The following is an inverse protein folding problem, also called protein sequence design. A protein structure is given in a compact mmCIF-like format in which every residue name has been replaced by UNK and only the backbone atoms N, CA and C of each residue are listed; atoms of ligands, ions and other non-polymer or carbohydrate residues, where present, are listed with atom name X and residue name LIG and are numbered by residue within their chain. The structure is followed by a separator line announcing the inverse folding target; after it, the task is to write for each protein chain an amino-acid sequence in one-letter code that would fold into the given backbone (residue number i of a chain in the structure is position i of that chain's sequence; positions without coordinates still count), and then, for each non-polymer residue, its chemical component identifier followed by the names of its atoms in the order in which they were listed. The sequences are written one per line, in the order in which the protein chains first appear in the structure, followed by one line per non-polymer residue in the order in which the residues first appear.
data_IF_144128664939
#
_entry.id   IF_144128664939
#
_cell.length_a   1.000
_cell.length_b   1.000
_cell.length_c   1.000
_cell.angle_alpha   90.00
_cell.angle_beta   90.00
_cell.angle_gamma   90.00
#
_symmetry.space_group_name_H-M   'P 1'
#
loop_
_entity.id
_entity.type
_entity.pdbx_description
1 polymer ?
#
# COMPACT_ATOMS: atom_id res chain seq x y z
N UNK A 1 70.36 27.22 -5.46
CA UNK A 1 70.42 25.82 -4.95
C UNK A 1 68.63 25.91 -3.35
N UNK A 2 67.61 25.26 -3.70
CA UNK A 2 66.81 25.16 -2.84
C UNK A 2 67.18 23.94 -2.10
N UNK A 3 67.01 23.90 -1.17
CA UNK A 3 67.27 23.07 0.04
C UNK A 3 65.62 22.44 0.27
N UNK A 4 65.36 21.10 -0.40
CA UNK A 4 64.23 20.52 -0.31
C UNK A 4 64.62 19.75 1.02
N UNK A 5 63.87 20.33 2.18
CA UNK A 5 63.77 19.60 3.26
C UNK A 5 62.59 18.21 3.43
N UNK A 6 63.42 17.10 3.48
CA UNK A 6 62.60 16.25 3.52
C UNK A 6 62.40 15.68 4.80
N UNK A 7 60.96 16.05 4.79
CA UNK A 7 59.77 15.98 6.30
C UNK A 7 60.26 14.26 6.22
N UNK A 8 60.73 14.21 7.40
CA UNK A 8 60.59 12.59 7.76
C UNK A 8 58.52 12.12 8.26
N UNK A 9 58.34 11.10 7.52
CA UNK A 9 56.95 10.56 7.85
C UNK A 9 56.48 10.44 9.47
N UNK A 10 55.20 10.95 9.94
CA UNK A 10 54.79 10.58 11.17
C UNK A 10 55.18 9.60 11.74
N UNK A 11 56.09 8.88 12.99
CA UNK A 11 56.01 7.69 13.50
C UNK A 11 54.69 6.93 13.92
N UNK A 12 54.53 5.73 13.57
CA UNK A 12 53.46 5.21 13.82
C UNK A 12 52.26 5.17 14.86
N UNK A 13 53.05 5.53 15.97
CA UNK A 13 52.47 6.05 17.41
C UNK A 13 51.89 7.80 17.13
N UNK A 14 52.92 8.78 16.65
CA UNK A 14 51.81 9.62 15.98
C UNK A 14 50.81 10.16 15.36
N UNK A 15 50.69 8.86 14.44
CA UNK A 15 49.71 8.85 13.59
C UNK A 15 48.77 7.71 14.44
N UNK A 16 48.75 7.22 15.13
CA UNK A 16 47.56 6.56 16.13
C UNK A 16 46.88 7.65 16.97
N UNK A 17 47.99 8.29 17.86
CA UNK A 17 47.20 9.45 18.43
C UNK A 17 46.63 10.59 17.86
N UNK A 18 46.70 10.86 16.67
CA UNK A 18 46.04 11.74 15.88
C UNK A 18 44.93 11.24 15.41
N UNK A 19 44.70 9.82 15.39
CA UNK A 19 43.38 8.88 14.41
C UNK A 19 42.92 8.79 16.01
N UNK A 20 43.31 8.74 17.17
CA UNK A 20 42.29 8.79 18.72
C UNK A 20 42.02 10.13 18.88
N UNK A 21 42.44 11.08 18.61
CA UNK A 21 41.87 12.74 18.55
C UNK A 21 41.01 12.94 17.79
N UNK A 22 41.27 12.22 16.50
CA UNK A 22 40.19 12.76 15.21
C UNK A 22 38.69 11.84 15.66
N UNK A 23 38.64 10.72 16.37
CA UNK A 23 37.48 9.96 17.06
C UNK A 23 36.68 10.67 17.25
N UNK A 24 36.34 10.76 18.04
CA UNK A 24 35.53 12.25 19.09
C UNK A 24 34.76 13.13 17.61
N UNK A 25 35.44 13.45 16.80
CA UNK A 25 35.43 14.55 15.84
C UNK A 25 34.38 13.80 14.98
N UNK A 26 34.44 12.70 14.47
CA UNK A 26 33.97 11.08 13.64
C UNK A 26 32.91 10.91 14.12
N UNK A 27 32.68 10.44 15.45
CA UNK A 27 31.47 9.81 16.03
C UNK A 27 30.60 11.44 15.75
N UNK A 28 31.02 12.73 16.80
CA UNK A 28 30.36 13.56 16.34
C UNK A 28 29.30 14.17 15.22
N UNK A 29 30.24 13.45 13.63
CA UNK A 29 30.27 13.64 12.18
C UNK A 29 28.86 12.91 12.38
N UNK A 30 29.38 11.37 12.73
CA UNK A 30 28.26 10.48 12.27
C UNK A 30 27.03 10.80 13.13
N UNK A 31 27.06 10.73 14.48
CA UNK A 31 25.77 11.55 15.28
C UNK A 31 24.83 12.65 14.72
N UNK A 32 25.40 13.55 13.90
CA UNK A 32 24.76 14.61 13.41
C UNK A 32 24.39 13.94 11.57
N UNK A 33 24.91 13.27 11.17
CA UNK A 33 24.60 12.15 9.89
C UNK A 33 23.30 11.67 10.64
N UNK A 34 23.06 10.56 11.02
CA UNK A 34 22.04 10.14 11.90
C UNK A 34 20.89 10.89 12.32
N UNK A 35 21.08 12.44 12.92
CA UNK A 35 19.84 12.85 13.29
C UNK A 35 19.39 13.35 12.19
N UNK A 36 20.46 14.02 11.06
CA UNK A 36 19.86 14.62 9.94
C UNK A 36 18.93 13.63 8.99
N UNK A 37 19.48 12.15 9.08
CA UNK A 37 18.69 11.63 8.79
C UNK A 37 17.71 11.28 9.45
N UNK A 38 17.04 11.00 10.59
CA UNK A 38 16.08 11.07 11.91
C UNK A 38 14.84 12.02 11.24
N UNK A 39 15.51 13.20 11.12
CA UNK A 39 14.65 14.37 11.09
C UNK A 39 14.06 14.28 9.50
N UNK A 40 14.86 14.21 8.45
CA UNK A 40 14.67 14.17 7.08
C UNK A 40 13.42 12.91 7.06
N UNK A 41 13.60 11.71 8.01
CA UNK A 41 13.11 10.79 8.12
C UNK A 41 11.33 11.19 8.49
N UNK A 42 11.60 12.03 9.70
CA UNK A 42 9.64 12.64 10.02
C UNK A 42 9.69 13.90 9.41
N UNK A 43 10.11 14.41 8.05
CA UNK A 43 9.93 15.30 7.63
C UNK A 43 9.37 14.79 6.61
N UNK A 44 9.92 13.65 5.43
CA UNK A 44 9.38 12.97 4.65
C UNK A 44 7.74 12.34 4.54
N UNK A 45 7.55 11.85 5.84
CA UNK A 45 6.22 11.21 6.33
C UNK A 45 6.37 11.87 7.46
N UNK A 46 5.28 12.46 7.69
CA UNK A 46 5.19 12.61 9.45
C UNK A 46 4.05 11.77 10.13
N UNK A 47 3.30 10.65 9.05
CA UNK A 47 2.67 9.41 9.55
C UNK A 47 3.73 8.91 10.42
N UNK A 48 5.11 8.68 9.96
CA UNK A 48 6.11 7.65 11.16
C UNK A 48 6.15 7.83 12.05
N UNK A 49 6.37 9.48 12.61
CA UNK A 49 6.31 9.94 14.10
C UNK A 49 4.86 9.26 14.49
N UNK A 50 3.76 9.64 14.14
CA UNK A 50 2.76 9.08 14.58
C UNK A 50 2.47 7.60 14.62
N UNK A 51 2.80 6.85 13.81
CA UNK A 51 3.02 5.48 13.74
C UNK A 51 4.11 5.07 15.02
N UNK A 52 4.94 5.71 15.09
CA UNK A 52 5.85 5.45 16.45
C UNK A 52 5.21 5.81 17.85
N UNK A 53 4.20 6.82 17.82
CA UNK A 53 3.57 6.99 19.05
C UNK A 53 2.61 6.20 19.03
N UNK A 54 2.28 5.28 18.13
CA UNK A 54 0.98 4.31 18.25
C UNK A 54 1.31 2.91 18.76
N UNK A 55 2.18 2.94 18.75
CA UNK A 55 3.16 1.46 19.07
C UNK A 55 3.50 1.52 20.33
N UNK A 56 4.02 2.88 20.69
CA UNK A 56 4.10 2.93 22.80
C UNK A 56 3.21 3.33 23.38
N UNK A 57 2.28 3.78 22.55
CA UNK A 57 0.70 3.39 23.27
C UNK A 57 0.49 2.25 23.21
N UNK A 58 0.42 1.17 22.53
CA UNK A 58 0.11 0.09 22.45
C UNK A 58 0.51 -0.83 23.58
N UNK A 59 2.04 -0.57 23.37
CA UNK A 59 3.17 -1.38 23.92
C UNK A 59 2.72 -0.87 25.80
N UNK A 60 2.62 0.68 25.75
CA UNK A 60 2.35 1.16 27.24
C UNK A 60 0.77 0.65 27.80
N UNK A 61 0.08 0.57 26.70
CA UNK A 61 -1.38 0.40 26.89
C UNK A 61 -1.46 -1.42 27.77
N UNK A 62 -0.76 -2.01 26.67
CA UNK A 62 -0.96 -3.61 27.30
C UNK A 62 0.12 -3.64 28.59
N UNK A 63 1.06 -2.79 28.57
CA UNK A 63 1.72 -3.32 29.90
C UNK A 63 1.30 -2.54 31.11
N UNK A 64 0.31 -1.68 30.84
CA UNK A 64 -0.32 -1.20 31.59
C UNK A 64 -1.18 -2.82 32.74
N UNK A 65 -2.02 -3.84 31.70
CA UNK A 65 -2.39 -5.35 32.38
C UNK A 65 -1.51 -6.17 33.24
N UNK A 66 -0.13 -5.58 33.04
CA UNK A 66 0.83 -6.43 33.76
C UNK A 66 0.99 -5.79 35.22
N UNK A 67 0.82 -4.53 34.95
CA UNK A 67 1.35 -3.94 36.58
C UNK A 67 0.14 -3.86 37.39
N UNK A 68 -1.49 -3.92 36.74
CA UNK A 68 -2.90 -3.82 37.73
C UNK A 68 -2.59 -5.34 38.26
N UNK A 69 -2.02 -5.37 39.76
CA UNK A 69 -2.27 -7.00 40.05
C UNK A 69 -3.26 -8.03 40.07
N UNK A 70 -4.96 -7.68 40.10
CA UNK A 70 -5.84 -8.78 39.71
C UNK A 70 -5.46 -9.30 37.93
N UNK A 71 -4.80 -8.58 37.46
CA UNK A 71 -5.04 -9.42 35.79
C UNK A 71 -2.93 -10.01 36.01
N UNK A 72 -2.14 -9.75 36.62
CA UNK A 72 -1.59 -10.02 36.87
C UNK A 72 -1.24 -11.64 37.70
N UNK A 73 -2.00 -11.60 38.64
CA UNK A 73 -2.57 -13.17 39.11
C UNK A 73 -2.93 -13.78 38.27
N UNK A 74 -3.60 -13.49 37.39
CA UNK A 74 -4.62 -14.56 35.88
C UNK A 74 -3.91 -14.51 35.31
N UNK A 75 -2.98 -13.80 34.73
CA UNK A 75 -1.91 -14.09 33.61
C UNK A 75 -0.53 -14.50 33.57
N UNK A 76 0.31 -13.85 34.89
CA UNK A 76 1.82 -13.62 34.99
C UNK A 76 2.55 -13.37 34.31
N UNK A 77 3.49 -14.65 33.91
CA UNK A 77 4.65 -14.54 32.78
C UNK A 77 3.97 -14.70 31.31
N UNK A 78 2.52 -15.08 31.41
CA UNK A 78 2.24 -15.54 30.22
C UNK A 78 1.66 -14.06 29.54
N UNK A 79 1.68 -12.86 30.30
CA UNK A 79 0.74 -11.71 29.79
C UNK A 79 2.43 -11.18 29.14
N UNK A 80 3.92 -11.42 28.74
CA UNK A 80 4.93 -11.49 28.01
C UNK A 80 4.48 -11.60 26.54
N UNK A 81 3.66 -12.29 26.18
CA UNK A 81 2.73 -12.32 25.16
C UNK A 81 2.09 -11.90 24.44
N UNK A 82 1.48 -10.92 25.24
CA UNK A 82 0.50 -9.60 25.00
C UNK A 82 1.76 -8.99 24.58
N UNK A 83 2.73 -8.28 25.33
CA UNK A 83 3.78 -7.47 24.94
C UNK A 83 4.36 -7.86 23.58
N UNK A 84 5.00 -9.53 23.37
CA UNK A 84 5.25 -9.59 22.44
C UNK A 84 4.53 -9.63 21.33
N UNK A 85 3.51 -9.85 21.03
CA UNK A 85 2.06 -9.66 19.91
C UNK A 85 2.27 -8.10 19.41
N UNK A 86 2.50 -7.33 20.64
CA UNK A 86 2.87 -5.89 19.83
C UNK A 86 3.51 -5.05 19.65
N UNK A 87 4.75 -5.95 19.33
CA UNK A 87 5.90 -5.75 19.08
C UNK A 87 5.76 -6.38 17.74
N UNK A 88 5.38 -7.88 16.89
CA UNK A 88 5.63 -8.13 15.82
C UNK A 88 4.07 -7.77 15.20
N UNK A 89 3.12 -7.88 15.53
CA UNK A 89 1.90 -7.49 14.98
C UNK A 89 1.34 -5.58 14.85
N UNK A 90 1.88 -5.42 15.49
CA UNK A 90 1.55 -3.65 15.00
C UNK A 90 2.52 -3.42 13.94
N UNK A 91 1.96 -2.73 12.66
CA UNK A 91 2.30 -2.33 11.61
C UNK A 91 2.11 -1.24 11.04
N UNK A 92 2.81 -0.80 10.43
CA UNK A 92 2.78 0.90 9.55
C UNK A 92 1.38 1.36 9.40
N UNK A 93 0.42 -0.19 8.08
CA UNK A 93 -0.71 0.80 7.99
C UNK A 93 -2.07 -0.40 9.04
N UNK A 94 -3.44 0.02 8.77
CA UNK A 94 -4.11 -0.75 9.54
C UNK A 94 -4.62 -1.91 8.88
N UNK A 95 -4.13 -2.18 7.87
CA UNK A 95 -4.80 -3.50 6.77
C UNK A 95 -3.20 -4.50 6.96
N UNK A 96 -2.08 -4.03 7.34
CA UNK A 96 -1.21 -4.49 7.54
C UNK A 96 -1.17 -5.16 9.29
N UNK A 97 -1.41 -4.47 10.21
CA UNK A 97 -1.66 -4.54 11.26
C UNK A 97 -2.88 -5.67 11.64
N UNK A 98 -4.04 -5.53 11.05
CA UNK A 98 -5.38 -6.64 11.06
C UNK A 98 -5.08 -7.73 10.37
N UNK A 99 -4.20 -7.66 9.06
CA UNK A 99 -3.92 -8.87 8.80
C UNK A 99 -2.80 -9.74 9.21
N UNK A 100 -1.93 -9.34 10.32
CA UNK A 100 -1.32 -9.85 11.14
C UNK A 100 -1.76 -10.62 12.34
N UNK A 101 -3.00 -9.29 12.77
CA UNK A 101 -3.21 -9.66 13.97
C UNK A 101 -4.47 -11.21 13.82
N UNK A 102 -5.21 -11.20 13.41
CA UNK A 102 -5.96 -11.94 12.30
C UNK A 102 -5.34 -13.39 12.43
N UNK A 103 -4.42 -13.29 11.92
CA UNK A 103 -3.32 -14.54 11.10
C UNK A 103 -2.99 -14.75 12.62
N UNK A 104 -2.53 -14.15 13.67
CA UNK A 104 -1.95 -14.60 14.75
C UNK A 104 -2.51 -15.35 15.28
N UNK A 105 -4.14 -14.49 15.88
CA UNK A 105 -5.07 -15.66 16.71
C UNK A 105 -5.46 -16.44 15.86
N UNK A 106 -5.64 -17.02 14.40
CA UNK A 106 -5.78 -18.07 14.03
C UNK A 106 -5.13 -19.18 13.90
N UNK A 107 -3.93 -18.53 13.81
CA UNK A 107 -2.65 -20.08 14.11
C UNK A 107 -2.59 -20.08 15.61
N UNK A 108 -2.88 -19.02 16.39
CA UNK A 108 -2.62 -19.59 17.78
C UNK A 108 -4.00 -20.50 18.18
N UNK A 109 -4.83 -20.39 17.86
CA UNK A 109 -6.10 -21.17 17.92
C UNK A 109 -6.12 -22.07 17.61
N UNK A 110 -5.52 -22.30 16.29
CA UNK A 110 -5.29 -23.68 15.17
C UNK A 110 -4.01 -24.22 16.28
N UNK A 111 -2.89 -23.98 16.35
CA UNK A 111 -1.73 -24.47 16.91
C UNK A 111 -2.07 -25.27 18.32
N UNK A 112 -2.85 -24.37 19.41
CA UNK A 112 -3.40 -24.66 19.95
C UNK A 112 -3.95 -25.84 20.41
N UNK A 113 -5.46 -25.85 19.66
CA UNK A 113 -6.56 -27.23 19.59
C UNK A 113 -5.15 -28.08 19.15
N UNK A 114 -4.63 -27.86 18.38
CA UNK A 114 -3.81 -29.10 17.71
C UNK A 114 -2.77 -29.59 18.78
N UNK A 115 -2.44 -28.79 19.34
CA UNK A 115 -1.23 -29.24 20.28
C UNK A 115 -1.73 -30.16 21.98
N UNK A 116 -2.96 -29.51 22.03
CA UNK A 116 -3.77 -29.79 23.03
C UNK A 116 -4.44 -31.83 22.72
N UNK A 117 -4.86 -31.51 21.21
CA UNK A 117 -4.68 -33.25 20.35
C UNK A 117 -3.51 -34.00 20.64
N UNK A 118 -2.50 -33.46 20.14
CA UNK A 118 -1.62 -34.28 19.88
C UNK A 118 -0.59 -34.48 21.62
N UNK A 119 -0.97 -33.40 22.36
CA UNK A 119 -0.20 -34.09 23.92
C UNK A 119 -1.45 -35.54 24.31
N UNK A 120 -2.99 -35.25 23.91
CA UNK A 120 -3.54 -36.31 24.42
C UNK A 120 -3.69 -37.22 23.94
N UNK A 121 -3.27 -37.79 22.59
CA UNK A 121 -2.82 -38.74 21.92
C UNK A 121 -1.49 -39.30 22.74
N UNK A 122 -0.38 -38.65 22.89
CA UNK A 122 0.87 -38.77 23.72
C UNK A 122 0.70 -39.79 24.87
N UNK A 123 0.20 -39.14 25.62
CA UNK A 123 -0.56 -39.69 27.16
C UNK A 123 -0.62 -41.01 27.02
N UNK A 124 -1.40 -41.32 25.82
CA UNK A 124 -2.12 -42.79 25.91
C UNK A 124 -1.26 -43.78 25.66
N UNK A 125 0.18 -43.32 25.21
CA UNK A 125 1.46 -43.93 24.85
C UNK A 125 2.35 -44.20 25.96
N UNK A 126 2.05 -43.90 27.18
CA UNK A 126 2.67 -44.05 28.34
C UNK A 126 4.11 -43.38 28.68
N UNK A 127 4.40 -43.36 29.82
CA UNK A 127 5.69 -42.23 29.88
C UNK A 127 6.93 -42.37 28.99
N UNK A 128 7.17 -43.49 28.76
CA UNK A 128 8.49 -43.70 27.72
C UNK A 128 8.15 -43.19 26.13
N UNK A 129 6.82 -43.32 26.13
CA UNK A 129 6.44 -43.29 24.43
C UNK A 129 5.73 -41.57 24.21
N UNK A 130 5.32 -41.18 25.41
CA UNK A 130 5.00 -39.58 25.01
C UNK A 130 5.45 -39.22 24.60
N UNK A 131 6.96 -38.52 25.44
CA UNK A 131 7.87 -37.98 24.97
C UNK A 131 8.22 -37.48 22.96
N UNK A 132 8.60 -39.10 22.49
CA UNK A 132 8.61 -39.35 21.62
C UNK A 132 7.75 -38.97 20.68
N UNK A 133 6.29 -39.62 20.69
CA UNK A 133 5.14 -39.17 20.18
C UNK A 133 5.15 -37.30 19.58
N UNK A 134 4.83 -36.90 21.00
CA UNK A 134 4.88 -35.56 21.02
C UNK A 134 6.45 -34.64 19.97
N UNK A 135 7.67 -35.39 20.04
CA UNK A 135 8.85 -34.87 19.06
C UNK A 135 8.18 -35.29 17.61
N UNK A 136 7.68 -36.39 17.40
CA UNK A 136 7.45 -36.58 16.22
C UNK A 136 5.97 -36.06 15.69
N UNK A 137 5.12 -35.81 16.01
CA UNK A 137 4.62 -34.85 16.02
C UNK A 137 4.29 -33.27 15.68
N UNK A 138 5.65 -32.53 16.57
CA UNK A 138 6.17 -31.42 15.97
C UNK A 138 7.42 -31.26 14.94
N UNK A 139 7.90 -32.43 14.58
CA UNK A 139 8.89 -32.80 13.19
C UNK A 139 8.28 -32.58 11.95
N UNK A 140 6.48 -33.57 12.35
CA UNK A 140 5.53 -33.73 11.23
C UNK A 140 5.24 -32.57 10.87
N UNK A 141 4.40 -31.80 11.76
CA UNK A 141 3.73 -30.00 11.53
C UNK A 141 4.72 -29.29 11.51
N UNK A 142 5.97 -28.94 11.96
CA UNK A 142 7.24 -27.78 11.74
C UNK A 142 7.23 -28.07 9.63
N UNK A 143 7.70 -29.58 9.82
CA UNK A 143 8.32 -29.80 8.23
C UNK A 143 7.30 -29.66 7.34
N UNK A 144 5.86 -29.80 7.60
CA UNK A 144 4.87 -29.40 6.82
C UNK A 144 4.28 -28.49 6.55
N UNK A 145 4.61 -27.80 7.59
CA UNK A 145 4.54 -25.85 7.62
C UNK A 145 5.25 -25.04 6.93
N UNK A 146 6.52 -25.91 7.02
CA UNK A 146 7.58 -25.48 6.74
C UNK A 146 7.74 -25.42 5.00
N UNK A 147 6.95 -26.61 4.27
CA UNK A 147 7.07 -26.78 3.16
C UNK A 147 5.97 -25.76 2.43
N UNK A 148 5.17 -26.02 3.05
CA UNK A 148 3.82 -24.97 2.78
C UNK A 148 4.26 -23.65 2.53
N UNK A 149 5.07 -23.33 3.18
CA UNK A 149 5.55 -21.75 3.05
C UNK A 149 6.52 -21.84 1.69
N UNK A 150 7.12 -22.73 1.08
CA UNK A 150 7.50 -22.52 -0.26
C UNK A 150 6.80 -22.16 -1.51
N UNK A 151 5.15 -22.17 -1.18
CA UNK A 151 4.79 -21.78 -1.97
C UNK A 151 4.45 -20.51 -2.06
N UNK A 152 4.55 -19.72 -3.08
CA UNK A 152 4.80 -18.10 -3.39
C UNK A 152 3.15 -17.37 -3.23
N UNK A 153 2.18 -18.12 -3.13
CA UNK A 153 0.61 -17.75 -2.88
C UNK A 153 0.40 -18.02 -1.85
N UNK A 154 1.00 -18.73 -0.99
CA UNK A 154 0.41 -18.91 0.92
C UNK A 154 1.81 -18.34 1.43
N UNK A 155 3.01 -18.01 1.07
CA UNK A 155 4.22 -17.19 1.43
C UNK A 155 3.41 -15.09 1.49
N UNK A 156 3.11 -15.55 0.55
CA UNK A 156 2.56 -13.74 0.47
C UNK A 156 1.56 -13.48 1.33
N UNK A 157 0.80 -14.07 2.17
CA UNK A 157 -0.30 -14.26 2.81
C UNK A 157 -0.20 -14.37 3.84
N UNK A 158 0.50 -15.59 4.59
CA UNK A 158 0.37 -16.31 5.33
C UNK A 158 1.06 -16.52 5.93
N UNK A 159 2.74 -16.35 5.90
CA UNK A 159 4.14 -16.82 6.14
C UNK A 159 4.27 -16.19 8.12
N UNK A 160 4.10 -15.29 8.10
CA UNK A 160 3.53 -15.19 9.60
C UNK A 160 2.36 -15.96 10.39
N UNK A 161 1.25 -15.90 9.83
CA UNK A 161 0.59 -16.62 10.38
C UNK A 161 1.25 -18.27 10.71
N UNK A 162 2.29 -19.04 9.26
CA UNK A 162 2.53 -20.37 9.74
C UNK A 162 4.04 -20.35 10.26
N UNK A 163 4.52 -19.32 10.68
CA UNK A 163 5.78 -19.14 11.61
C UNK A 163 4.90 -19.28 12.94
N UNK A 164 4.17 -18.38 13.14
CA UNK A 164 3.37 -18.37 14.70
C UNK A 164 2.91 -19.44 14.75
N UNK A 165 2.10 -20.61 13.70
CA UNK A 165 1.58 -21.76 14.21
C UNK A 165 2.51 -22.36 14.57
N UNK A 166 3.94 -22.69 13.59
CA UNK A 166 5.09 -23.38 14.14
C UNK A 166 5.28 -23.22 16.02
N UNK A 167 5.11 -22.03 16.14
CA UNK A 167 6.17 -21.30 17.31
C UNK A 167 4.90 -21.88 18.66
N UNK A 168 3.91 -21.38 17.93
CA UNK A 168 2.58 -22.18 18.97
C UNK A 168 2.67 -23.54 19.59
N UNK A 169 2.61 -24.82 17.96
CA UNK A 169 2.24 -25.92 18.27
C UNK A 169 3.75 -26.69 19.21
N UNK A 170 4.87 -25.95 18.82
CA UNK A 170 5.88 -26.80 19.52
C UNK A 170 6.01 -26.51 20.85
N UNK A 171 5.07 -24.93 21.39
CA UNK A 171 5.88 -24.79 22.60
C UNK A 171 4.41 -25.20 23.30
N UNK A 172 3.29 -25.76 23.03
CA UNK A 172 2.07 -26.46 23.53
C UNK A 172 2.58 -27.56 23.89
N UNK A 173 3.18 -28.39 22.82
CA UNK A 173 3.30 -29.67 22.51
C UNK A 173 4.33 -30.09 23.66
N UNK A 174 5.43 -29.12 23.32
CA UNK A 174 7.14 -29.52 24.42
C UNK A 174 6.95 -29.05 25.94
N UNK A 175 5.46 -27.46 25.89
CA UNK A 175 5.63 -27.42 27.74
C UNK A 175 4.40 -28.01 28.64
N UNK A 176 3.38 -29.22 27.65
CA UNK A 176 2.23 -29.33 27.83
C UNK A 176 2.73 -30.77 28.35
N UNK A 177 4.12 -31.54 27.89
CA UNK A 177 4.56 -32.83 28.56
C UNK A 177 5.03 -32.90 30.15
N UNK A 178 5.31 -31.31 30.75
CA UNK A 178 6.08 -30.56 31.67
C UNK A 178 5.12 -30.30 33.36
N UNK A 179 3.93 -30.13 32.60
CA UNK A 179 2.71 -29.18 33.09
C UNK A 179 1.10 -29.89 32.62
N UNK A 180 0.68 -30.67 33.95
CA UNK A 180 -0.97 -30.88 34.18
C UNK A 180 -1.58 -30.09 33.22
N UNK A 181 -1.54 -28.76 33.03
CA UNK A 181 -2.37 -27.69 32.92
C UNK A 181 -3.11 -27.22 31.30
N UNK A 182 -2.69 -28.00 30.17
CA UNK A 182 -2.35 -27.55 28.70
C UNK A 182 -3.55 -26.83 28.98
N UNK A 183 -4.89 -27.33 28.50
CA UNK A 183 -5.71 -26.37 28.66
C UNK A 183 -5.91 -24.92 28.57
N UNK A 184 -5.49 -24.73 30.37
CA UNK A 184 -5.11 -23.27 30.68
C UNK A 184 -4.22 -22.52 30.54
N UNK A 185 -3.07 -23.65 29.89
CA UNK A 185 -1.74 -22.64 29.18
C UNK A 185 -2.21 -22.39 27.57
N UNK A 186 -2.83 -23.23 27.10
CA UNK A 186 -3.47 -22.83 25.53
C UNK A 186 -4.20 -21.67 25.37
N UNK A 187 -5.38 -21.76 26.33
CA UNK A 187 -6.37 -20.47 26.93
C UNK A 187 -5.49 -18.97 27.21
N UNK A 188 -4.69 -19.42 27.99
CA UNK A 188 -3.72 -17.80 28.59
C UNK A 188 -3.16 -17.78 27.17
N UNK A 189 -2.11 -18.38 26.18
CA UNK A 189 -1.73 -17.88 25.51
C UNK A 189 -2.92 -17.28 24.21
N UNK A 190 -3.75 -18.21 23.91
CA UNK A 190 -5.02 -17.44 23.11
C UNK A 190 -5.31 -16.11 23.40
N UNK A 191 -5.37 -15.36 24.82
CA UNK A 191 -6.60 -14.48 25.33
C UNK A 191 -5.74 -13.51 25.38
N UNK A 192 -3.98 -13.60 25.63
CA UNK A 192 -2.82 -12.99 25.88
C UNK A 192 -2.66 -12.25 24.30
N UNK A 193 -2.69 -13.05 23.08
CA UNK A 193 -2.80 -12.90 21.72
C UNK A 193 -4.09 -12.17 21.13
N UNK A 194 -4.85 -12.40 21.81
CA UNK A 194 -6.45 -11.54 21.86
C UNK A 194 -6.30 -10.16 22.06
N UNK A 195 -5.62 -9.95 23.51
CA UNK A 195 -5.54 -8.80 24.15
C UNK A 195 -4.82 -8.20 23.48
N UNK A 196 -3.47 -8.39 23.75
CA UNK A 196 -2.17 -7.79 22.62
C UNK A 196 -2.81 -7.60 21.29
N UNK A 197 -3.44 -8.03 20.22
CA UNK A 197 -3.74 -8.33 18.72
C UNK A 197 -4.94 -7.38 18.79
N UNK A 198 -5.95 -6.86 20.06
CA UNK A 198 -7.23 -6.45 19.92
C UNK A 198 -6.48 -4.75 20.42
N UNK A 199 -6.11 -4.22 20.97
CA UNK A 199 -4.93 -3.24 21.53
C UNK A 199 -4.07 -2.85 20.09
N UNK A 200 -3.56 -3.29 19.29
CA UNK A 200 -3.06 -2.98 18.18
C UNK A 200 -3.92 -2.29 17.00
N UNK A 201 -5.17 -3.30 17.10
CA UNK A 201 -6.66 -3.13 16.04
C UNK A 201 -7.03 -1.97 16.08
N UNK A 202 -7.55 -1.79 17.87
CA UNK A 202 -8.36 -0.32 17.96
C UNK A 202 -7.28 0.66 18.20
N UNK A 203 -5.76 0.95 18.24
CA UNK A 203 -5.47 2.17 18.53
C UNK A 203 -4.53 2.16 17.00
N UNK A 204 -4.29 1.51 15.72
CA UNK A 204 -4.05 1.61 14.54
C UNK A 204 -5.29 2.14 13.90
N UNK A 205 -6.39 2.24 13.94
CA UNK A 205 -8.11 2.34 13.52
C UNK A 205 -7.92 3.99 13.87
N UNK A 206 -8.19 4.40 15.16
CA UNK A 206 -8.84 5.45 15.91
C UNK A 206 -7.59 6.10 16.49
N UNK A 207 -6.48 5.95 16.13
CA UNK A 207 -5.66 7.23 16.45
C UNK A 207 -4.97 7.57 14.72
N UNK A 208 -5.31 8.71 13.92
CA UNK A 208 -5.06 8.61 13.34
C UNK A 208 -4.73 7.77 11.68
N UNK A 209 -5.30 7.12 11.65
CA UNK A 209 -5.45 5.96 10.68
C UNK A 209 -4.60 6.12 9.58
N UNK A 210 -3.54 4.99 8.71
CA UNK A 210 -3.18 4.52 7.88
C UNK A 210 -3.51 3.67 7.14
N UNK A 211 -3.68 3.98 5.94
CA UNK A 211 -4.42 3.16 4.63
C UNK A 211 -3.91 2.63 3.48
N UNK A 212 -3.19 1.72 3.78
CA UNK A 212 -2.93 0.83 2.58
C UNK A 212 -3.29 0.84 1.30
N UNK A 213 -5.00 0.58 1.13
CA UNK A 213 -6.04 1.41 0.15
C UNK A 213 -5.37 2.57 -0.53
N UNK A 214 -5.38 3.80 0.31
CA UNK A 214 -4.92 5.01 -0.15
C UNK A 214 -3.92 5.23 -0.25
N UNK A 215 -2.86 4.34 -0.25
CA UNK A 215 -1.07 4.52 -0.64
C UNK A 215 -1.11 3.70 -2.18
N UNK A 216 -1.66 2.67 -2.44
CA UNK A 216 -2.17 2.29 -3.19
C UNK A 216 -2.72 3.23 -4.46
N UNK A 217 -3.50 3.64 -4.06
CA UNK A 217 -4.18 4.57 -5.03
C UNK A 217 -3.91 5.38 -5.71
N UNK A 218 -3.20 6.61 -4.53
CA UNK A 218 -2.38 7.20 -5.22
C UNK A 218 -0.76 6.89 -5.63
N UNK A 219 -0.14 6.01 -5.02
CA UNK A 219 0.59 5.37 -6.16
C UNK A 219 0.51 5.52 -7.60
N UNK A 220 -0.69 4.67 -7.97
CA UNK A 220 -1.19 3.78 -9.12
C UNK A 220 -1.02 5.40 -10.15
N UNK A 221 -2.23 6.06 -9.43
CA UNK A 221 -2.33 7.66 -9.93
C UNK A 221 -1.39 8.32 -10.15
N UNK A 222 -0.15 8.52 -9.23
CA UNK A 222 1.43 8.65 -9.33
C UNK A 222 2.42 8.56 -10.44
N UNK A 223 2.48 7.31 -10.85
CA UNK A 223 2.84 6.32 -11.92
C UNK A 223 2.58 7.16 -13.03
N UNK A 224 1.39 6.98 -13.38
CA UNK A 224 0.55 7.31 -14.49
C UNK A 224 0.82 8.55 -14.73
N UNK A 225 0.63 9.77 -14.18
CA UNK A 225 1.24 11.17 -14.19
C UNK A 225 2.75 11.06 -14.47
N UNK A 226 3.01 10.46 -13.86
CA UNK A 226 5.08 10.65 -14.27
C UNK A 226 5.42 10.44 -15.51
N UNK A 227 4.61 8.73 -16.27
CA UNK A 227 4.57 8.38 -17.54
C UNK A 227 3.83 9.34 -18.63
N UNK A 228 2.61 9.99 -18.25
CA UNK A 228 2.00 11.12 -18.78
C UNK A 228 3.27 12.49 -19.00
N UNK A 229 3.65 12.77 -18.10
CA UNK A 229 4.78 13.77 -18.06
C UNK A 229 5.42 13.59 -18.85
N UNK A 230 6.21 12.78 -18.81
CA UNK A 230 7.60 12.53 -19.68
C UNK A 230 6.83 12.45 -21.64
N UNK A 231 6.29 11.69 -21.40
CA UNK A 231 5.17 11.58 -22.88
C UNK A 231 5.40 13.21 -23.76
N UNK A 232 4.61 13.99 -22.61
CA UNK A 232 4.22 15.23 -23.12
C UNK A 232 5.76 16.05 -23.31
N UNK A 233 6.73 15.95 -23.07
CA UNK A 233 8.17 16.48 -23.16
C UNK A 233 8.68 15.48 -24.03
N UNK A 234 8.44 14.52 -24.47
CA UNK A 234 9.34 13.62 -25.16
C UNK A 234 9.50 14.40 -26.91
N UNK A 235 8.07 14.20 -27.51
CA UNK A 235 8.11 15.08 -28.44
C UNK A 235 9.28 16.18 -29.01
N UNK A 236 9.18 17.20 -28.16
CA UNK A 236 10.05 18.37 -28.24
C UNK A 236 11.27 18.13 -28.06
N UNK A 237 11.61 17.12 -27.02
CA UNK A 237 12.99 16.77 -26.73
C UNK A 237 13.81 15.95 -27.70
N UNK A 238 13.00 15.05 -28.06
CA UNK A 238 13.61 14.40 -29.04
C UNK A 238 13.79 14.77 -30.34
N UNK A 239 12.86 15.87 -31.05
CA UNK A 239 13.14 16.80 -32.17
C UNK A 239 13.28 17.69 -32.23
N UNK A 240 14.33 18.10 -31.20
CA UNK A 240 15.08 19.24 -30.87
C UNK A 240 16.48 19.71 -32.03
N UNK A 241 16.19 20.50 -32.47
CA UNK A 241 17.49 21.12 -33.09
C UNK A 241 18.79 21.56 -32.70
N UNK A 242 19.66 21.18 -32.83
CA UNK A 242 21.68 21.63 -32.52
C UNK A 242 21.27 22.77 -31.90
N UNK A 243 20.94 23.43 -32.62
CA UNK A 243 21.11 25.80 -33.14
C UNK A 243 20.22 25.87 -31.39
N UNK A 244 19.67 25.43 -31.37
CA UNK A 244 19.36 25.72 -30.32
C UNK A 244 19.68 25.51 -28.74
N UNK A 245 21.02 26.50 -28.29
CA UNK A 245 22.33 26.16 -27.70
C UNK A 245 21.76 26.04 -26.06
N UNK A 246 22.49 24.72 -25.69
CA UNK A 246 22.87 25.32 -24.80
C UNK A 246 22.07 25.24 -23.33
N UNK A 247 21.01 24.75 -22.83
CA UNK A 247 20.59 24.97 -21.99
C UNK A 247 19.79 23.83 -21.30
N UNK A 248 19.99 22.73 -21.24
CA UNK A 248 19.34 21.63 -20.84
C UNK A 248 19.88 21.84 -19.22
N UNK A 249 19.00 22.18 -18.64
CA UNK A 249 18.90 22.40 -17.33
C UNK A 249 18.60 21.12 -16.57
N UNK A 250 20.01 21.18 -15.43
CA UNK A 250 19.48 19.85 -14.57
C UNK A 250 18.06 18.96 -14.54
N UNK A 251 17.40 20.24 -14.29
CA UNK A 251 15.91 20.22 -14.14
C UNK A 251 15.10 18.84 -14.79
N UNK A 252 15.76 19.51 -16.26
CA UNK A 252 14.63 18.85 -17.91
C UNK A 252 15.17 17.39 -17.66
N UNK A 253 16.36 17.30 -17.29
CA UNK A 253 16.70 15.77 -17.38
C UNK A 253 16.58 14.78 -16.16
N UNK A 254 16.18 15.56 -15.09
CA UNK A 254 15.76 14.64 -13.99
C UNK A 254 14.34 14.75 -13.69
N UNK A 255 13.59 15.22 -14.79
CA UNK A 255 12.05 15.21 -14.77
C UNK A 255 11.75 13.86 -16.01
N UNK A 256 13.21 14.03 -16.93
CA UNK A 256 12.83 12.62 -17.79
C UNK A 256 13.88 12.02 -17.17
N UNK A 257 13.56 11.24 -16.14
CA UNK A 257 13.97 10.27 -15.63
C UNK A 257 12.80 9.55 -14.10
N UNK A 258 11.46 10.41 -13.64
CA UNK A 258 10.77 10.43 -12.87
C UNK A 258 9.67 8.76 -13.37
N UNK A 259 9.86 8.51 -14.73
CA UNK A 259 9.17 7.28 -14.74
C UNK A 259 9.52 6.31 -14.40
N UNK A 260 10.95 6.02 -14.04
CA UNK A 260 11.88 5.15 -13.25
C UNK A 260 11.03 4.44 -12.10
N UNK A 261 10.64 5.29 -11.07
CA UNK A 261 9.95 5.02 -9.97
C UNK A 261 8.85 4.08 -10.17
N UNK A 262 7.91 4.22 -11.37
CA UNK A 262 6.66 3.04 -11.67
C UNK A 262 7.57 1.52 -12.33
N UNK A 263 8.75 1.75 -12.81
CA UNK A 263 9.10 0.52 -13.30
C UNK A 263 10.14 -0.59 -11.76
N UNK A 264 9.78 0.00 -10.39
CA UNK A 264 10.22 -0.68 -9.53
C UNK A 264 9.24 -0.95 -8.55
N UNK A 265 7.89 -0.57 -8.81
CA UNK A 265 6.80 -0.16 -8.11
C UNK A 265 5.91 -1.73 -7.64
N UNK A 266 6.22 -2.96 -8.37
CA UNK A 266 5.66 -4.28 -8.25
C UNK A 266 6.25 -4.28 -7.00
N UNK A 267 6.53 -4.72 -6.47
CA UNK A 267 6.27 -4.91 -4.60
C UNK A 267 5.92 -4.30 -3.79
N UNK A 268 5.95 -2.62 -4.02
CA UNK A 268 5.33 -1.62 -3.12
C UNK A 268 3.73 -1.89 -3.29
N UNK A 269 3.41 -1.96 -4.82
CA UNK A 269 1.55 -1.85 -5.31
C UNK A 269 1.12 -3.44 -4.45
N UNK A 270 1.91 -4.62 -4.94
CA UNK A 270 1.32 -6.71 -4.70
C UNK A 270 1.19 -5.89 -2.78
N UNK A 271 2.18 -5.41 -2.30
CA UNK A 271 2.37 -5.43 -0.59
C UNK A 271 1.32 -4.52 -0.45
N UNK A 272 1.20 -3.47 -0.44
CA UNK A 272 -0.48 -2.51 -0.48
C UNK A 272 -1.92 -2.76 -0.74
N UNK A 273 -1.58 -3.65 -2.15
CA UNK A 273 -3.08 -4.35 -2.32
C UNK A 273 -3.37 -5.62 -1.58
N UNK A 274 -2.61 -6.14 -1.12
CA UNK A 274 -2.28 -7.54 -0.09
C UNK A 274 -3.03 -6.62 1.94
N UNK A 275 -2.98 -5.80 1.76
CA UNK A 275 -2.76 -5.25 3.03
C UNK A 275 -4.35 -4.62 3.22
N UNK A 276 -4.68 -3.95 1.73
CA UNK A 276 -5.70 -2.57 1.57
C UNK A 276 -6.72 -3.96 1.19
N UNK A 277 -6.89 -5.06 1.36
CA UNK A 277 -7.83 -6.39 1.55
C UNK A 277 -8.39 -6.56 2.81
N UNK A 278 -7.36 -6.42 3.91
CA UNK A 278 -7.81 -6.60 5.12
C UNK A 278 -8.11 -5.18 5.91
N UNK A 279 -8.07 -3.80 4.92
CA UNK A 279 -8.86 -2.89 5.87
C UNK A 279 -10.53 -2.56 6.11
N UNK A 280 -11.00 -1.95 6.78
CA UNK A 280 -12.35 -1.90 6.52
C UNK A 280 -13.22 -0.97 5.42
N UNK A 281 -14.34 -0.75 5.26
CA UNK A 281 -14.47 0.19 4.47
C UNK A 281 -14.00 1.41 5.15
N UNK A 282 -13.40 2.60 4.34
CA UNK A 282 -12.84 3.71 4.54
C UNK A 282 -12.68 4.63 3.94
N UNK A 283 -13.10 5.99 4.01
CA UNK A 283 -13.04 7.45 3.18
C UNK A 283 -14.10 7.13 1.88
N UNK A 284 -13.52 6.65 0.50
CA UNK A 284 -13.94 6.95 -0.62
C UNK A 284 -14.26 4.88 -1.17
N UNK A 285 -13.67 4.22 -0.16
CA UNK A 285 -13.18 2.81 -0.41
C UNK A 285 -14.04 1.76 -0.16
N UNK A 286 -15.01 1.55 -0.36
CA UNK A 286 -16.11 0.32 -0.19
C UNK A 286 -15.17 -0.83 0.88
N UNK A 287 -16.28 -1.57 1.62
CA UNK A 287 -15.58 -2.80 1.79
C UNK A 287 -15.52 -3.82 0.52
N UNK A 288 -14.53 -4.85 0.94
CA UNK A 288 -13.91 -5.28 -0.65
C UNK A 288 -14.07 -4.69 -2.03
N UNK A 289 -13.07 -3.53 -1.81
CA UNK A 289 -12.99 -2.64 -2.74
C UNK A 289 -12.02 -3.33 -3.90
N UNK A 290 -11.98 -3.08 -5.15
CA UNK A 290 -11.66 -4.44 -6.05
C UNK A 290 -9.75 -4.18 -6.52
N UNK A 291 -9.34 -4.12 -5.55
CA UNK A 291 -7.29 -3.70 -5.25
C UNK A 291 -7.07 -4.60 -6.65
N UNK A 292 -7.41 -5.81 -6.90
CA UNK A 292 -6.79 -6.58 -8.14
C UNK A 292 -6.82 -5.67 -9.05
N UNK A 293 -7.54 -4.91 -9.64
CA UNK A 293 -8.17 -4.04 -10.82
C UNK A 293 -6.71 -2.73 -10.61
N UNK A 294 -6.63 -2.21 -9.73
CA UNK A 294 -4.74 -1.55 -9.28
C UNK A 294 -3.05 -2.17 -9.75
N UNK A 295 -3.76 -3.68 -9.43
CA UNK A 295 -2.77 -4.48 -9.91
C UNK A 295 -2.79 -4.58 -11.79
N UNK A 296 -3.53 -4.59 -11.92
CA UNK A 296 -3.57 -4.99 -13.54
C UNK A 296 -3.51 -3.80 -14.07
N UNK A 297 -3.86 -2.79 -13.72
CA UNK A 297 -3.39 -1.09 -14.11
C UNK A 297 -1.84 -1.03 -14.07
N UNK A 298 -1.36 -0.92 -12.80
CA UNK A 298 -0.12 -1.11 -12.00
C UNK A 298 0.69 -2.03 -13.37
N UNK A 299 0.57 -2.97 -13.63
CA UNK A 299 1.39 -3.86 -14.53
C UNK A 299 1.30 -3.47 -15.86
N UNK A 300 0.62 -2.73 -16.25
CA UNK A 300 -0.14 -2.17 -17.40
C UNK A 300 0.82 -0.59 -17.53
N UNK A 301 0.79 -0.19 -16.66
CA UNK A 301 2.07 1.04 -16.31
C UNK A 301 3.37 0.33 -16.26
N UNK A 302 3.84 -0.18 -15.95
CA UNK A 302 4.90 -0.95 -16.35
C UNK A 302 5.33 -1.25 -17.37
N UNK A 303 4.64 -2.00 -18.25
CA UNK A 303 4.49 -2.77 -19.19
C UNK A 303 4.91 -1.06 -20.46
N UNK A 304 4.24 -0.19 -20.30
CA UNK A 304 3.90 1.50 -20.91
C UNK A 304 5.38 1.71 -20.35
N UNK A 305 5.86 2.08 -19.52
CA UNK A 305 7.43 2.06 -18.30
C UNK A 305 8.60 2.08 -19.27
N UNK A 306 8.35 0.65 -19.38
CA UNK A 306 9.45 0.03 -20.16
C UNK A 306 9.80 0.38 -22.13
N UNK A 307 8.61 0.80 -22.20
CA UNK A 307 8.58 1.23 -23.44
C UNK A 307 9.39 2.68 -23.86
N UNK A 308 8.96 3.46 -22.60
CA UNK A 308 8.95 4.96 -22.85
C UNK A 308 10.95 4.63 -21.89
N UNK A 309 11.15 3.88 -21.11
CA UNK A 309 12.55 3.67 -21.17
C UNK A 309 13.52 3.40 -22.18
N UNK A 310 13.01 2.14 -22.99
CA UNK A 310 13.54 2.17 -24.50
C UNK A 310 13.88 3.46 -25.46
N UNK A 311 12.72 4.76 -25.29
CA UNK A 311 12.63 5.97 -26.03
C UNK A 311 13.47 7.03 -25.11
N UNK A 312 13.35 7.04 -24.00
CA UNK A 312 14.38 7.76 -23.24
C UNK A 312 16.10 7.28 -23.78
N UNK A 313 16.38 6.07 -24.20
CA UNK A 313 17.81 5.80 -24.29
C UNK A 313 17.90 6.02 -25.76
N UNK A 314 16.79 6.63 -26.84
CA UNK A 314 17.25 7.51 -27.91
C UNK A 314 17.23 9.09 -27.87
N UNK A 315 16.74 9.93 -26.91
CA UNK A 315 17.17 11.62 -26.80
C UNK A 315 18.85 11.49 -26.79
N UNK A 316 19.60 10.66 -26.07
CA UNK A 316 21.03 11.06 -25.88
C UNK A 316 22.29 10.68 -26.78
N UNK A 317 21.31 9.45 -27.48
CA UNK A 317 22.16 8.95 -28.67
C UNK A 317 22.34 10.32 -29.92
N UNK A 318 23.66 10.25 -30.40
CA UNK A 318 24.39 11.15 -31.25
C UNK A 318 23.84 10.68 -32.13
N UNK A 319 22.32 10.11 -32.61
CA UNK A 319 22.02 9.38 -33.65
C UNK A 319 22.45 9.95 -34.78
N UNK A 320 23.31 9.55 -36.01
CA UNK A 320 23.39 9.65 -37.61
C UNK A 320 21.77 9.62 -38.16
N UNK A 321 20.82 9.59 -37.86
CA UNK A 321 19.20 9.91 -37.92
C UNK A 321 20.17 11.22 -38.79
N UNK A 322 19.12 10.69 -40.41
CA UNK A 322 18.80 11.83 -41.49
C UNK A 322 18.10 12.81 -40.63
N UNK A 323 17.93 13.71 -41.01
CA UNK A 323 17.69 15.16 -40.41
C UNK A 323 15.90 14.83 -41.55
N UNK A 324 16.15 14.63 -42.37
CA UNK A 324 15.16 14.83 -43.57
C UNK A 324 14.04 13.83 -43.31
N UNK A 325 14.34 12.26 -42.59
CA UNK A 325 13.41 11.47 -42.55
C UNK A 325 12.82 12.19 -40.86
N UNK A 326 13.57 12.62 -39.70
CA UNK A 326 13.43 13.13 -38.46
C UNK A 326 12.60 14.40 -38.69
N UNK A 327 12.43 14.92 -39.62
CA UNK A 327 11.27 16.17 -39.79
C UNK A 327 9.78 15.32 -41.00
N UNK A 328 9.89 14.63 -41.58
CA UNK A 328 8.72 13.94 -42.43
C UNK A 328 8.40 12.94 -41.47
N UNK A 329 8.77 12.42 -40.00
CA UNK A 329 7.62 11.73 -38.99
C UNK A 329 7.56 12.79 -37.11
N UNK A 330 8.21 14.06 -37.35
CA UNK A 330 7.91 14.55 -36.38
C UNK A 330 6.63 15.35 -35.80
N UNK A 331 5.58 15.41 -36.98
CA UNK A 331 4.43 15.77 -36.39
C UNK A 331 3.56 14.74 -35.96
N UNK A 332 3.61 13.39 -36.57
CA UNK A 332 3.23 12.07 -36.04
C UNK A 332 3.83 11.85 -35.02
N UNK A 333 4.62 11.84 -34.66
CA UNK A 333 5.31 11.01 -32.99
C UNK A 333 5.76 12.27 -31.95
N UNK A 334 5.31 13.40 -32.40
CA UNK A 334 5.01 14.37 -31.44
C UNK A 334 3.68 14.36 -31.35
N UNK A 335 2.90 14.11 -31.96
CA UNK A 335 1.18 14.06 -31.86
C UNK A 335 0.76 13.13 -30.66
N UNK A 336 1.46 12.21 -31.30
CA UNK A 336 1.26 10.43 -30.63
C UNK A 336 1.56 10.62 -29.13
N UNK A 337 3.00 10.74 -29.20
CA UNK A 337 3.84 11.21 -27.65
C UNK A 337 2.76 12.18 -27.20
N UNK A 338 2.27 13.68 -27.51
CA UNK A 338 1.69 14.67 -26.34
C UNK A 338 0.40 13.92 -25.94
N UNK A 339 -0.72 13.31 -27.02
CA UNK A 339 -1.63 12.90 -26.96
C UNK A 339 -2.11 11.71 -25.94
N UNK A 340 -0.58 10.64 -25.77
CA UNK A 340 -0.97 9.48 -25.46
C UNK A 340 -0.60 10.24 -23.60
N UNK A 341 0.86 11.22 -24.22
CA UNK A 341 0.33 11.50 -22.39
C UNK A 341 -0.85 12.82 -21.55
N UNK A 342 -1.23 12.95 -22.40
CA UNK A 342 -2.48 13.70 -21.89
C UNK A 342 -3.44 12.63 -21.67
N UNK A 343 -3.56 11.52 -22.25
CA UNK A 343 -4.72 10.58 -21.82
C UNK A 343 -4.06 9.73 -20.42
N UNK A 344 -2.94 9.67 -20.19
CA UNK A 344 -2.22 9.11 -19.00
C UNK A 344 -2.01 10.03 -18.11
N UNK A 345 -2.36 11.13 -17.81
CA UNK A 345 -2.65 12.16 -16.75
C UNK A 345 -4.13 12.23 -16.92
N UNK A 346 -4.97 12.36 -17.55
CA UNK A 346 -6.49 12.35 -17.38
C UNK A 346 -6.85 11.10 -16.86
N UNK A 347 -6.40 10.22 -17.30
CA UNK A 347 -6.72 8.38 -16.37
C UNK A 347 -5.68 9.18 -14.74
N UNK A 348 -4.90 9.32 -14.64
CA UNK A 348 -4.24 9.73 -13.08
C UNK A 348 -5.37 10.48 -12.90
N UNK A 349 -6.03 11.30 -13.16
CA UNK A 349 -6.79 12.48 -12.33
C UNK A 349 -8.31 11.96 -12.19
N UNK A 350 -8.73 10.89 -13.15
CA UNK A 350 -9.91 10.07 -13.08
C UNK A 350 -9.82 9.17 -11.98
N UNK A 351 -8.72 8.56 -12.12
CA UNK A 351 -8.15 7.79 -10.25
C UNK A 351 -8.10 8.48 -9.16
N UNK A 352 -7.48 9.90 -8.97
CA UNK A 352 -7.41 10.57 -8.20
C UNK A 352 -8.65 10.81 -7.12
N UNK A 353 -9.53 11.35 -8.16
CA UNK A 353 -10.65 11.97 -8.33
C UNK A 353 -11.79 10.87 -7.92
N UNK A 354 -11.51 10.04 -8.35
CA UNK A 354 -12.77 8.58 -8.34
C UNK A 354 -13.74 9.23 -9.44
N UNK A 355 -13.53 9.61 -9.98
CA UNK A 355 -14.74 10.29 -11.13
C UNK A 355 -14.14 9.65 -12.66
N UNK A 356 -15.75 9.35 -13.26
CA UNK A 356 -15.53 9.23 -14.41
C UNK A 356 -15.48 10.21 -15.97
N UNK A 357 -15.75 11.25 -15.18
CA UNK A 357 -15.40 12.51 -16.46
C UNK A 357 -13.93 12.63 -17.08
N UNK A 358 -12.57 12.41 -15.90
CA UNK A 358 -11.86 12.55 -16.87
C UNK A 358 -11.40 11.36 -17.69
N UNK A 359 -12.06 10.06 -17.56
CA UNK A 359 -12.01 8.72 -18.56
C UNK A 359 -12.42 9.51 -19.62
N UNK A 360 -13.46 9.50 -19.52
CA UNK A 360 -14.24 10.35 -21.56
C UNK A 360 -13.45 11.44 -22.00
N UNK A 361 -12.86 12.17 -21.36
CA UNK A 361 -11.40 13.04 -21.91
C UNK A 361 -10.36 12.39 -22.31
N UNK A 362 -9.62 11.37 -21.56
CA UNK A 362 -8.83 10.45 -21.85
C UNK A 362 -9.33 9.54 -23.31
N UNK A 363 -10.51 9.30 -23.61
CA UNK A 363 -10.58 8.94 -24.54
C UNK A 363 -10.46 9.54 -26.45
N UNK A 364 -11.07 10.91 -25.63
CA UNK A 364 -10.69 11.82 -26.83
C UNK A 364 -9.18 11.80 -26.93
N UNK A 365 -8.25 11.76 -26.46
CA UNK A 365 -6.52 11.97 -26.18
C UNK A 365 -6.36 10.47 -27.04
N UNK A 366 -6.44 9.59 -26.74
CA UNK A 366 -6.25 8.16 -27.39
C UNK A 366 -6.97 7.89 -28.65
N UNK A 367 -8.35 8.10 -28.84
CA UNK A 367 -8.69 8.41 -30.48
C UNK A 367 -7.34 9.47 -31.53
N UNK A 368 -7.01 10.67 -30.83
CA UNK A 368 -6.33 11.13 -31.77
C UNK A 368 -4.72 10.74 -31.40
N UNK A 369 -4.28 9.98 -30.26
CA UNK A 369 -2.95 9.86 -30.81
C UNK A 369 -3.52 7.86 -31.77
N UNK A 370 -4.03 7.53 -31.47
CA UNK A 370 -4.77 6.18 -32.59
C UNK A 370 -4.97 7.03 -34.44
N UNK A 371 -5.03 8.09 -34.41
CA UNK A 371 -4.76 8.94 -35.34
C UNK A 371 -3.88 8.79 -36.09
N UNK A 372 -3.12 9.87 -35.14
CA UNK A 372 -1.60 9.84 -35.46
C UNK A 372 -0.80 8.70 -35.61
N UNK A 373 -0.28 7.56 -35.19
CA UNK A 373 -0.40 6.17 -35.28
C UNK A 373 -1.17 5.48 -36.29
N UNK A 374 -2.12 5.52 -36.97
CA UNK A 374 -2.53 5.75 -38.59
C UNK A 374 -1.51 6.30 -39.60
N UNK A 375 -1.69 7.52 -39.30
CA UNK A 375 -1.21 8.13 -40.20
C UNK A 375 0.41 8.23 -40.12
N UNK A 376 0.94 7.79 -39.50
CA UNK A 376 2.40 7.28 -39.41
C UNK A 376 2.96 5.91 -40.19
N UNK A 377 2.09 4.88 -39.66
CA UNK A 377 1.80 3.63 -40.23
C UNK A 377 1.88 3.62 -41.79
N UNK A 378 0.65 4.72 -42.43
CA UNK A 378 0.51 5.20 -43.78
C UNK A 378 1.97 5.87 -44.23
N UNK A 379 2.33 6.41 -43.63
CA UNK A 379 3.86 7.73 -44.34
C UNK A 379 5.16 6.57 -43.88
N UNK A 380 5.12 5.59 -43.12
CA UNK A 380 5.89 4.51 -43.32
C UNK A 380 6.01 3.40 -44.35
N UNK A 381 4.75 3.08 -44.96
CA UNK A 381 4.22 2.01 -46.32
C UNK A 381 4.56 2.78 -47.46
N UNK A 382 4.44 4.06 -47.35
CA UNK A 382 4.28 4.98 -48.46
C UNK A 382 5.89 4.94 -49.24
N UNK A 383 6.75 4.61 -48.33
CA UNK A 383 8.47 4.41 -48.89
C UNK A 383 9.44 5.67 -48.75
N UNK A 384 9.12 6.14 -47.51
CA UNK A 384 9.62 7.42 -47.10
C UNK A 384 11.31 7.00 -46.64
N UNK A 385 11.58 5.82 -46.85
CA UNK A 385 13.04 5.47 -46.65
C UNK A 385 13.93 4.62 -47.83
N UNK A 386 13.14 4.68 -48.97
CA UNK A 386 13.63 3.95 -50.11
C UNK A 386 15.01 4.77 -50.89
N UNK A 387 15.42 6.01 -50.32
CA UNK A 387 16.68 6.55 -50.64
C UNK A 387 17.48 6.44 -49.19
N UNK A 388 17.56 5.94 -48.42
CA UNK A 388 17.99 6.21 -46.67
C UNK A 388 18.95 4.72 -46.42
N UNK A 389 20.20 5.30 -45.90
CA UNK A 389 21.36 4.41 -45.36
C UNK A 389 20.45 3.68 -43.91
N UNK A 390 20.21 2.43 -43.93
CA UNK A 390 19.70 1.52 -42.88
C UNK A 390 20.03 1.81 -41.81
N UNK A 391 21.75 2.21 -41.88
CA UNK A 391 22.05 2.60 -40.07
C UNK A 391 21.37 3.65 -39.35
N UNK A 392 20.94 5.02 -41.02
CA UNK A 392 20.16 5.99 -40.38
C UNK A 392 18.27 6.14 -40.09
N UNK A 393 18.12 4.43 -40.75
CA UNK A 393 16.80 4.50 -40.91
C UNK A 393 16.27 3.51 -39.53
N UNK A 394 16.81 2.81 -39.29
CA UNK A 394 16.47 1.75 -37.71
C UNK A 394 16.55 2.66 -36.85
N UNK A 395 16.84 3.52 -36.75
CA UNK A 395 16.71 4.62 -35.08
C UNK A 395 15.67 4.64 -35.13
N UNK A 396 15.19 5.99 -36.21
CA UNK A 396 14.21 6.49 -36.62
C UNK A 396 13.05 5.82 -36.65
N UNK A 397 12.93 4.48 -37.23
CA UNK A 397 11.75 3.49 -37.07
C UNK A 397 11.31 2.99 -36.02
N UNK A 398 12.53 2.64 -34.94
CA UNK A 398 12.32 2.10 -33.33
C UNK A 398 11.55 3.15 -32.95
N UNK A 399 11.82 4.33 -33.15
CA UNK A 399 11.30 5.15 -32.10
C UNK A 399 9.84 5.36 -32.41
N UNK A 400 9.75 5.13 -33.88
CA UNK A 400 7.95 5.26 -34.62
C UNK A 400 7.21 4.16 -33.66
N UNK A 401 7.50 2.88 -33.57
CA UNK A 401 7.15 1.69 -33.36
C UNK A 401 6.84 1.76 -31.70
N UNK A 402 8.01 2.12 -31.57
CA UNK A 402 7.56 2.16 -29.77
C UNK A 402 6.98 3.48 -29.03
N UNK A 403 6.36 4.38 -30.25
CA UNK A 403 5.57 5.39 -29.82
C UNK A 403 4.19 4.54 -30.27
N UNK A 404 4.15 3.63 -31.81
CA UNK A 404 2.91 3.33 -31.66
C UNK A 404 2.69 2.12 -30.38
N UNK A 405 3.64 1.23 -29.86
CA UNK A 405 3.34 0.34 -28.66
C UNK A 405 2.80 1.59 -27.18
N UNK A 406 3.15 2.06 -27.37
CA UNK A 406 2.94 3.33 -26.19
C UNK A 406 1.54 3.90 -26.60
N UNK A 407 1.39 4.13 -27.67
CA UNK A 407 -0.39 4.30 -28.15
C UNK A 407 -1.32 3.38 -27.54
N UNK A 408 -0.76 1.56 -28.26
CA UNK A 408 -1.63 0.79 -27.57
C UNK A 408 -1.56 0.39 -25.95
N UNK A 409 -0.66 0.52 -25.49
CA UNK A 409 -0.42 0.52 -23.95
C UNK A 409 -1.41 1.18 -23.36
N UNK A 410 -1.54 2.96 -24.03
CA UNK A 410 -2.06 3.61 -22.93
C UNK A 410 -3.96 3.25 -23.34
N UNK A 411 -4.12 2.98 -24.15
CA UNK A 411 -5.31 2.43 -24.81
C UNK A 411 -5.50 1.38 -23.29
N UNK A 412 -4.73 -0.04 -23.52
CA UNK A 412 -5.19 -0.94 -22.49
C UNK A 412 -5.69 -0.41 -21.10
N UNK A 413 -4.19 0.40 -20.90
CA UNK A 413 -4.52 1.08 -19.37
C UNK A 413 -5.75 2.06 -19.04
N UNK A 414 -6.20 2.64 -20.09
CA UNK A 414 -7.90 3.01 -20.40
C UNK A 414 -8.83 1.36 -20.34
N UNK A 415 -8.75 1.20 -20.86
CA UNK A 415 -9.49 -0.11 -20.81
C UNK A 415 -9.90 -0.82 -19.30
N UNK A 416 -8.59 -0.78 -18.51
CA UNK A 416 -8.23 -1.33 -16.81
C UNK A 416 -9.19 -0.18 -16.24
N UNK A 417 -8.62 0.84 -16.78
CA UNK A 417 -9.22 1.80 -15.83
C UNK A 417 -10.52 2.23 -15.70
N UNK A 418 -11.50 2.12 -16.78
CA UNK A 418 -12.95 2.16 -17.16
C UNK A 418 -13.50 0.93 -16.36
N UNK A 419 -12.78 -0.57 -16.48
CA UNK A 419 -13.23 -1.63 -15.48
C UNK A 419 -12.51 -1.29 -13.85
N UNK A 420 -12.04 -0.55 -13.70
CA UNK A 420 -11.93 0.24 -12.19
C UNK A 420 -12.74 0.73 -11.77
N UNK A 421 -13.36 1.51 -13.07
CA UNK A 421 -14.24 2.69 -12.71
C UNK A 421 -15.81 2.27 -12.43
N UNK A 422 -16.24 1.31 -13.29
CA UNK A 422 -17.30 0.65 -12.93
C UNK A 422 -16.93 -0.70 -11.95
N UNK A 423 -16.18 -1.00 -11.75
CA UNK A 423 -16.30 -1.97 -10.83
C UNK A 423 -16.25 -1.19 -9.06
N UNK A 424 -15.72 -0.18 -9.02
CA UNK A 424 -15.75 1.12 -8.13
C UNK A 424 -16.37 1.77 -7.70
N UNK A 425 -17.40 1.94 -8.54
CA UNK A 425 -18.44 2.60 -8.82
C UNK A 425 -18.12 4.20 -8.62
N UNK A 426 -17.34 4.61 -9.77
CA UNK A 426 -16.68 5.75 -9.58
C UNK A 426 -17.89 7.32 -10.22
N UNK A 427 -17.97 8.21 -9.07
CA UNK A 427 -19.18 9.35 -9.50
C UNK A 427 -18.91 9.72 -11.21
N UNK A 428 -20.32 9.68 -12.02
CA UNK A 428 -20.95 10.04 -13.22
C UNK A 428 -21.53 11.85 -12.89
N UNK A 429 -20.73 12.47 -13.16
CA UNK A 429 -21.02 13.81 -12.87
C UNK A 429 -21.86 14.02 -14.44
N UNK A 430 -23.21 13.72 -13.94
CA UNK A 430 -24.26 14.18 -14.95
C UNK A 430 -24.05 16.05 -14.76
N UNK A 431 -24.15 16.40 -15.89
CA UNK A 431 -23.89 17.79 -15.89
C UNK A 431 -25.66 18.37 -16.22
N UNK A 432 -26.77 17.95 -15.04
CA UNK A 432 -27.73 19.03 -15.31
C UNK A 432 -28.47 18.99 -13.78
N UNK A 433 -28.14 20.13 -13.55
CA UNK A 433 -29.47 21.31 -12.18
C UNK A 433 -30.40 19.84 -11.82
N UNK A 434 -30.01 19.88 -10.73
CA UNK A 434 -31.91 20.03 -9.87
C UNK A 434 -31.38 20.99 -8.20
N UNK A 435 -31.46 22.02 -8.99
CA UNK A 435 -31.89 23.12 -7.52
C UNK A 435 -32.15 22.66 -5.74
N UNK A 436 -31.18 22.42 -5.07
CA UNK A 436 -31.34 22.60 -3.58
C UNK A 436 -31.60 24.52 -3.56
N UNK A 437 -32.61 24.63 -3.45
CA UNK A 437 -33.19 26.09 -2.59
C UNK A 437 -31.61 26.38 -1.22
N UNK A 438 -31.77 27.55 -1.42
CA UNK A 438 -30.60 27.64 -0.05
C UNK A 438 -31.72 27.66 1.62
N UNK A 439 -31.01 26.57 2.16
CA UNK A 439 -31.61 26.70 3.45
C UNK A 439 -31.11 27.56 4.34
N UNK A 440 -32.08 29.12 3.99
CA UNK A 440 -31.95 30.18 5.07
C UNK A 440 -31.63 29.94 6.57
N UNK A 441 -30.62 29.94 7.50
CA UNK A 441 -30.44 30.22 8.56
C UNK A 441 -31.10 31.13 9.05
N UNK A 442 -32.45 31.46 9.79
CA UNK A 442 -32.67 32.90 9.97
C UNK A 442 -32.94 32.28 11.46
N UNK A 443 -32.09 32.56 12.43
CA UNK A 443 -32.46 32.89 14.26
C UNK A 443 -33.55 33.59 14.20
N UNK A 444 -34.33 32.97 15.12
CA UNK A 444 -35.48 33.88 15.53
C UNK A 444 -35.73 34.09 16.65
N UNK A 445 -34.90 34.95 17.28
CA UNK A 445 -35.23 35.47 18.85
C UNK A 445 -37.16 36.09 18.95
N UNK A 446 -37.78 35.43 19.83
CA UNK A 446 -39.16 35.64 20.17
C UNK A 446 -39.33 36.56 21.05
N UNK A 447 -40.19 37.68 20.53
CA UNK A 447 -40.72 38.51 21.82
C UNK A 447 -42.33 38.51 21.28
N UNK A 448 -43.77 39.00 22.01
CA UNK A 448 -44.23 38.63 22.65
C UNK A 448 -45.89 39.19 21.79
N UNK A 449 -47.03 38.27 21.63
CA UNK A 449 -48.41 38.87 21.69
C UNK A 449 -48.73 38.82 20.01
N UNK A 450 -50.02 39.09 19.87
CA UNK A 450 -51.32 38.65 20.32
C UNK A 450 -52.41 38.36 19.50
N UNK A 451 -53.37 37.00 19.78
CA UNK A 451 -54.32 37.30 19.80
C UNK A 451 -55.28 36.26 18.51
N UNK A 452 -55.70 34.78 18.77
CA UNK A 452 -57.24 34.55 18.78
C UNK A 452 -57.47 33.94 17.13
N UNK A 453 -57.57 32.71 16.60
CA UNK A 453 -58.46 32.01 16.92
C UNK A 453 -58.23 30.65 17.04
N UNK A 454 -58.98 29.29 17.28
CA UNK A 454 -59.26 28.25 17.19
C UNK A 454 -60.46 27.39 17.01
N UNK A 455 -60.64 26.35 15.74
CA UNK A 455 -61.78 25.36 16.45
C UNK A 455 -60.71 24.15 16.34
N UNK A 456 -61.32 23.26 17.55
CA UNK A 456 -60.94 22.12 18.47
C UNK A 456 -61.03 20.82 17.93
N UNK A 457 -60.09 20.11 17.92
CA UNK A 457 -59.96 18.52 17.55
C UNK A 457 -59.44 17.98 19.12
N UNK A 458 -60.72 17.34 19.46
CA UNK A 458 -60.35 16.00 20.97
C UNK A 458 -59.38 14.53 20.53
N UNK A 459 -58.47 14.51 21.38
CA UNK A 459 -58.09 13.43 20.83
C UNK A 459 -58.35 12.33 22.90
N UNK A 460 -58.86 11.32 22.09
CA UNK A 460 -59.17 10.39 23.09
C UNK A 460 -58.21 9.03 23.05
N UNK A 461 -57.62 8.98 24.06
CA UNK A 461 -56.44 8.23 24.45
C UNK A 461 -57.56 7.31 25.82
N UNK A 462 -57.54 5.96 25.41
CA UNK A 462 -57.57 5.14 26.53
C UNK A 462 -56.87 3.94 26.88
N UNK A 463 -56.02 4.40 28.36
CA UNK A 463 -55.42 2.92 28.68
C UNK A 463 -55.91 1.73 29.52
N UNK A 464 -56.01 0.74 29.41
CA UNK A 464 -56.54 -0.20 30.32
C UNK A 464 -55.25 -1.20 30.99
N UNK A 465 -55.85 -0.94 32.81
CA UNK A 465 -54.74 -1.73 33.54
C UNK A 465 -55.89 -2.67 34.35
N UNK A 466 -55.71 -3.74 34.11
CA UNK A 466 -56.83 -4.87 35.24
C UNK A 466 -56.02 -4.86 37.04
N UNK A 467 -56.53 -4.87 37.74
CA UNK A 467 -56.10 -5.42 39.08
C UNK A 467 -57.41 -6.17 39.72
N UNK A 468 -57.07 -7.25 39.95
CA UNK A 468 -57.74 -8.38 40.74
C UNK A 468 -59.19 -8.56 41.21
N UNK A 469 -59.13 -9.90 41.30
CA UNK A 469 -60.75 -10.17 42.72
C UNK A 469 -61.27 -12.01 42.40
N UNK A 470 -60.24 -12.37 42.74
CA UNK A 470 -60.58 -13.59 43.57
C UNK A 470 -61.99 -15.06 43.29
N UNK A 471 -61.53 -16.02 43.70
CA UNK A 471 -62.36 -16.99 43.91
C UNK A 471 -63.75 -17.55 42.83
N UNK A 472 -63.71 -18.93 42.92
CA UNK A 472 -64.07 -20.07 43.71
C UNK A 472 -64.17 -21.58 42.62
N UNK A 473 -63.62 -22.47 43.39
CA UNK A 473 -63.99 -23.74 43.17
C UNK A 473 -64.38 -24.38 41.62
N UNK A 474 -63.72 -25.39 41.14
CA UNK A 474 -64.17 -27.01 40.72
C UNK A 474 -62.76 -28.40 40.83
N UNK A 475 -63.40 -29.16 41.49
CA UNK A 475 -62.43 -29.95 41.35
C UNK A 475 -63.20 -31.60 41.22
N UNK A 476 -61.96 -32.88 40.29
CA UNK A 476 -62.28 -34.10 40.08
C UNK A 476 -61.64 -34.00 38.49
N UNK A 477 -61.04 -35.12 38.49
CA UNK A 477 -60.33 -36.07 39.03
C UNK A 477 -58.66 -36.26 38.32
#
# INVERSE_FOLDING_TARGET
MEIISHEKPPGLFARMWLYLKSLPEKLKAKVVEVVNKVIKLGKDDPRRITHSIKVGLALTMVSIFYYYQPLYDNFGVSAMWAVMTVVVVFEFSVGATLGKGLNRGLATLVAGGLGVGAHHLASLSGEIGEPILLGFFVFIQAAASTFIRFFPTIKARYDYGLLIFILTFSLISVSGFRDDEILEFAHKRLSTVIIGGSACIIISILICPVWAGQDLHNLVATNLEKLGKFLEGFGNEYFKTLEDGESSNKDEKSFMQEYKSALNSKSSEESLANFARWEPGHGRFQFRHPWQRYLKIGNLTRQCAYRIDALNGYLNTEIQAAPEIKSKIQEACTKMSLESGRALKELALAIKKTSQQPITSADTHIKNAKSAAKNLNTLLKSGIWEDCDLLTVVPVATVASLLIDVVNCTEKVAESAYELASAANFETIDSAVSTEKPRSVQCGAGAEKSNADCPHVVITVSESTPAGGMADRSLKA
#
